data_IF_064626527799
#
_entry.id   IF_064626527799
#
_cell.length_a   1.000
_cell.length_b   1.000
_cell.length_c   1.000
_cell.angle_alpha   90.00
_cell.angle_beta   90.00
_cell.angle_gamma   90.00
#
_symmetry.space_group_name_H-M   'P 1'
#
loop_
_entity.id
_entity.type
_entity.pdbx_description
1 polymer ?
#
# COMPACT_ATOMS: atom_id res chain seq x y z
N UNK A 1 5.38 20.78 3.38
CA UNK A 1 6.84 20.31 3.00
C UNK A 1 8.00 21.03 4.30
N UNK A 2 8.08 20.61 4.67
CA UNK A 2 9.15 21.29 5.59
C UNK A 2 10.93 20.85 5.15
N UNK A 3 11.56 21.87 5.52
CA UNK A 3 13.04 21.29 5.56
C UNK A 3 13.50 21.74 6.81
N UNK A 4 14.26 20.96 7.25
CA UNK A 4 14.60 21.03 8.66
C UNK A 4 16.45 20.84 8.21
N UNK A 5 17.10 22.00 8.90
CA UNK A 5 18.06 21.88 9.07
C UNK A 5 18.86 21.22 10.26
N UNK A 6 19.65 20.53 10.21
CA UNK A 6 20.00 19.32 11.35
C UNK A 6 21.50 19.33 12.07
N UNK A 7 22.08 21.00 11.45
CA UNK A 7 23.58 21.62 12.21
C UNK A 7 22.40 22.76 13.27
N UNK A 8 21.58 23.33 13.15
CA UNK A 8 20.42 24.17 14.42
C UNK A 8 19.35 23.99 14.37
N UNK A 9 18.49 22.73 14.28
CA UNK A 9 17.43 22.48 14.13
C UNK A 9 16.50 23.39 13.64
N UNK A 10 16.97 24.64 12.81
CA UNK A 10 15.65 25.43 12.14
C UNK A 10 15.01 24.61 11.06
N UNK A 11 13.96 25.28 11.32
CA UNK A 11 12.55 24.48 9.78
C UNK A 11 12.58 25.93 9.43
N UNK A 12 12.01 25.38 8.05
CA UNK A 12 11.30 26.42 6.87
C UNK A 12 10.26 25.65 6.18
N UNK A 13 9.83 26.36 6.36
CA UNK A 13 8.19 25.63 5.79
C UNK A 13 8.51 25.90 3.93
N UNK A 14 8.69 25.07 3.39
CA UNK A 14 9.29 25.38 1.95
C UNK A 14 8.06 24.98 1.14
N UNK A 15 6.75 24.38 1.38
CA UNK A 15 5.40 24.40 0.95
C UNK A 15 4.10 24.04 1.67
N UNK A 16 3.30 25.15 1.65
CA UNK A 16 1.81 24.72 2.53
C UNK A 16 0.96 24.19 1.19
N UNK A 17 0.30 23.27 1.00
CA UNK A 17 -0.68 22.75 -0.06
C UNK A 17 -1.64 22.20 0.55
N UNK A 18 -3.02 22.51 0.18
CA UNK A 18 -3.91 21.92 0.45
C UNK A 18 -4.54 20.17 -0.15
N UNK A 19 -4.32 19.13 0.24
CA UNK A 19 -4.61 18.05 -0.91
C UNK A 19 -5.45 16.69 0.23
N UNK A 20 -6.47 16.28 -0.53
CA UNK A 20 -7.33 15.02 -0.35
C UNK A 20 -6.44 13.98 -0.42
N UNK A 21 -6.05 13.41 0.34
CA UNK A 21 -4.63 12.48 -0.05
C UNK A 21 -3.49 12.38 0.65
N UNK A 22 -2.66 11.49 0.11
CA UNK A 22 -1.42 11.63 0.65
C UNK A 22 -0.22 12.38 -0.62
N UNK A 23 0.29 13.22 0.20
CA UNK A 23 1.25 14.13 -0.26
C UNK A 23 2.79 13.17 -0.64
N UNK A 24 3.28 12.76 -1.52
CA UNK A 24 4.52 12.23 -1.94
C UNK A 24 5.43 13.36 -2.98
N UNK A 25 6.24 13.20 -2.58
CA UNK A 25 7.67 13.95 -2.84
C UNK A 25 9.24 13.58 -2.82
N UNK A 26 9.20 14.00 -4.11
CA UNK A 26 11.44 13.38 -4.33
C UNK A 26 12.31 14.81 -5.03
N UNK A 27 13.58 14.71 -3.88
CA UNK A 27 14.39 15.80 -4.76
C UNK A 27 15.30 15.53 -5.86
N UNK A 28 15.35 16.41 -6.93
CA UNK A 28 16.43 16.35 -7.83
C UNK A 28 18.00 15.84 -6.99
N UNK A 29 18.44 14.99 -7.48
CA UNK A 29 19.75 14.33 -7.70
C UNK A 29 20.99 15.55 -6.74
N UNK A 30 21.07 15.91 -7.85
CA UNK A 30 22.04 17.19 -8.20
C UNK A 30 21.23 18.54 -8.79
N UNK A 31 20.16 19.32 -8.34
CA UNK A 31 19.83 20.57 -7.98
C UNK A 31 18.90 21.00 -7.58
N UNK A 32 18.52 21.96 -6.87
CA UNK A 32 17.50 22.57 -5.87
C UNK A 32 16.06 22.71 -6.76
N UNK A 33 15.68 21.59 -7.19
CA UNK A 33 14.65 20.83 -7.66
C UNK A 33 13.76 19.70 -6.91
N UNK A 34 12.47 20.25 -6.96
CA UNK A 34 11.14 19.52 -5.86
C UNK A 34 10.54 19.06 -6.99
N UNK A 35 10.30 17.91 -7.03
CA UNK A 35 8.68 16.92 -7.92
C UNK A 35 7.74 16.32 -6.68
N UNK A 36 6.66 16.52 -6.74
CA UNK A 36 5.92 16.25 -6.11
C UNK A 36 4.26 16.19 -6.53
N UNK A 37 3.58 15.62 -5.94
CA UNK A 37 1.49 15.60 -6.58
C UNK A 37 1.30 16.62 -6.09
N UNK A 38 0.30 16.88 -6.37
CA UNK A 38 -0.38 18.25 -6.08
C UNK A 38 -1.62 18.21 -6.86
N UNK A 39 -2.86 18.25 -6.17
CA UNK A 39 -4.19 18.59 -6.32
C UNK A 39 -4.17 20.22 -7.22
N UNK A 40 -5.33 19.77 -8.69
CA UNK A 40 -5.42 20.56 -9.35
C UNK A 40 -6.61 19.90 -9.93
N UNK A 41 -7.80 20.98 -9.90
CA UNK A 41 -9.14 20.67 -10.69
C UNK A 41 -9.70 19.22 -10.05
N UNK A 42 -9.51 18.39 -8.98
CA UNK A 42 -9.90 17.27 -8.89
C UNK A 42 -8.65 15.82 -9.05
N UNK A 43 -7.69 16.57 -9.70
CA UNK A 43 -6.54 15.19 -10.34
C UNK A 43 -5.22 15.85 -9.64
N UNK A 44 -4.94 14.61 -8.94
CA UNK A 44 -3.08 14.82 -8.26
C UNK A 44 -2.33 14.75 -9.54
N UNK A 45 -1.74 15.65 -10.18
CA UNK A 45 -0.79 16.03 -11.00
C UNK A 45 0.82 16.12 -10.81
N UNK A 46 1.72 15.59 -11.14
CA UNK A 46 2.94 15.64 -11.17
C UNK A 46 3.68 17.34 -11.29
N UNK A 47 4.18 17.51 -10.54
CA UNK A 47 4.45 18.91 -10.25
C UNK A 47 6.01 19.08 -10.36
N UNK A 48 7.00 20.19 -10.80
CA UNK A 48 8.52 20.31 -10.67
C UNK A 48 8.27 22.00 -10.32
N UNK A 49 9.50 22.22 -9.26
CA UNK A 49 9.49 23.62 -8.75
C UNK A 49 10.63 23.71 -8.34
N UNK A 50 11.20 24.86 -8.57
CA UNK A 50 12.61 25.51 -7.70
C UNK A 50 12.47 25.16 -5.96
N UNK A 51 13.05 24.63 -5.17
CA UNK A 51 12.93 25.19 -3.82
C UNK A 51 13.09 26.05 -3.25
N UNK A 52 13.64 26.63 -3.91
CA UNK A 52 13.53 28.73 -3.75
C UNK A 52 12.45 29.53 -4.09
N UNK A 53 12.10 29.20 -5.18
CA UNK A 53 10.81 29.62 -5.88
C UNK A 53 9.60 28.72 -6.06
N UNK A 54 8.68 28.45 -5.30
CA UNK A 54 7.56 27.31 -5.05
C UNK A 54 6.72 27.67 -6.07
N UNK A 55 6.73 28.86 -6.26
CA UNK A 55 5.13 29.69 -6.55
C UNK A 55 5.76 29.70 -8.43
N UNK A 56 6.97 29.20 -8.71
CA UNK A 56 7.44 29.06 -10.29
C UNK A 56 7.14 27.69 -10.03
N UNK A 57 5.79 26.75 -10.55
CA UNK A 57 5.89 25.34 -10.91
C UNK A 57 5.89 25.04 -12.28
N UNK A 58 6.01 24.10 -12.95
CA UNK A 58 5.45 23.40 -14.14
C UNK A 58 4.56 21.96 -13.55
N UNK A 59 3.28 21.88 -14.25
CA UNK A 59 2.41 20.74 -14.40
C UNK A 59 3.37 19.76 -15.83
N UNK A 60 3.61 18.91 -15.11
CA UNK A 60 4.23 17.69 -16.16
C UNK A 60 3.32 16.70 -16.79
N UNK A 61 1.92 16.52 -16.26
CA UNK A 61 0.56 15.62 -16.62
C UNK A 61 -0.27 16.48 -16.50
N UNK A 62 -0.69 17.95 -17.11
CA UNK A 62 -1.94 18.14 -16.95
C UNK A 62 -2.78 17.05 -17.59
N UNK A 63 -4.25 17.64 -16.88
CA UNK A 63 -5.23 16.68 -17.39
C UNK A 63 -5.70 15.27 -16.35
N UNK A 64 -6.19 14.70 -16.63
CA UNK A 64 -7.14 13.34 -15.99
C UNK A 64 -5.56 12.21 -14.95
N UNK A 65 -5.01 12.74 -14.50
CA UNK A 65 -3.98 11.68 -13.98
C UNK A 65 -4.12 12.13 -12.15
N UNK A 66 -3.63 10.58 -11.85
CA UNK A 66 -3.96 10.66 -10.66
C UNK A 66 -2.64 10.18 -10.01
N UNK A 67 -1.24 10.71 -9.63
CA UNK A 67 -0.30 11.20 -9.90
C UNK A 67 -0.12 10.46 -8.08
N UNK A 68 1.04 9.55 -8.13
CA UNK A 68 1.66 8.83 -7.36
C UNK A 68 3.15 8.50 -6.75
N UNK A 69 3.25 8.95 -5.73
CA UNK A 69 4.99 8.43 -5.24
C UNK A 69 6.38 8.61 -6.15
N UNK A 70 6.03 9.82 -6.90
CA UNK A 70 7.02 10.38 -7.69
C UNK A 70 8.74 10.24 -7.10
N UNK A 71 9.38 9.74 -7.87
CA UNK A 71 11.11 9.82 -7.67
C UNK A 71 11.97 9.90 -8.70
N UNK A 72 12.54 10.81 -8.84
CA UNK A 72 13.96 10.66 -9.38
C UNK A 72 14.67 9.75 -10.30
N UNK A 73 15.04 9.62 -11.73
CA UNK A 73 16.08 9.15 -11.83
C UNK A 73 17.60 9.78 -11.72
N UNK A 74 18.48 8.35 -11.50
CA UNK A 74 19.57 8.73 -10.35
C UNK A 74 20.27 10.16 -11.56
N UNK A 75 20.06 10.26 -12.91
CA UNK A 75 20.88 10.94 -13.73
C UNK A 75 20.02 12.53 -13.77
N UNK A 76 19.01 12.55 -13.12
CA UNK A 76 17.79 13.73 -13.04
C UNK A 76 16.89 14.17 -13.91
N UNK A 77 17.17 13.17 -15.19
CA UNK A 77 17.11 13.15 -16.34
C UNK A 77 14.99 13.34 -16.47
N UNK A 78 14.97 12.18 -15.62
CA UNK A 78 13.43 11.63 -15.77
C UNK A 78 12.83 11.59 -14.45
N UNK A 79 11.58 11.37 -14.40
CA UNK A 79 11.04 10.98 -12.53
C UNK A 79 10.03 9.96 -13.26
N UNK A 80 9.79 8.81 -12.00
CA UNK A 80 9.36 7.84 -12.04
C UNK A 80 7.83 7.88 -11.10
N UNK A 81 6.99 7.51 -11.51
CA UNK A 81 5.97 7.62 -10.97
C UNK A 81 4.50 6.68 -11.27
N UNK A 82 3.80 6.40 -10.31
CA UNK A 82 2.35 5.62 -9.98
C UNK A 82 1.07 6.19 -10.48
N UNK A 83 0.35 5.55 -11.35
CA UNK A 83 -1.18 6.29 -11.23
C UNK A 83 -1.35 4.79 -11.58
N UNK A 84 -2.72 5.02 -11.04
CA UNK A 84 -3.91 4.00 -11.26
C UNK A 84 -4.47 3.86 -12.54
N UNK A 85 -5.14 2.21 -12.80
CA UNK A 85 -5.87 2.17 -14.42
C UNK A 85 -7.12 2.46 -13.98
N UNK A 86 -8.01 2.18 -15.18
CA UNK A 86 -9.03 2.42 -14.86
C UNK A 86 -9.98 1.22 -13.74
N UNK A 87 -9.01 0.17 -14.28
CA UNK A 87 -9.50 -1.61 -13.71
C UNK A 87 -9.04 -1.23 -12.35
N UNK A 88 -8.44 -0.66 -11.47
CA UNK A 88 -8.06 0.13 -9.88
C UNK A 88 -6.17 -1.03 -10.00
N UNK A 89 -5.67 -1.28 -11.17
CA UNK A 89 -4.48 -1.82 -11.40
C UNK A 89 -3.53 -0.33 -11.19
N UNK A 90 -2.57 -0.56 -10.61
CA UNK A 90 -1.51 0.54 -10.66
C UNK A 90 0.04 0.22 -11.88
N UNK A 91 -0.09 1.54 -12.93
CA UNK A 91 1.23 1.06 -13.70
C UNK A 91 2.39 2.12 -13.34
N UNK A 92 3.87 1.32 -13.26
CA UNK A 92 4.76 2.55 -13.04
C UNK A 92 4.91 2.72 -14.18
N UNK A 93 5.09 4.19 -14.35
CA UNK A 93 5.60 5.33 -15.44
C UNK A 93 6.52 5.83 -15.54
N UNK A 94 6.96 6.66 -16.74
CA UNK A 94 8.25 7.77 -16.45
C UNK A 94 7.63 8.62 -17.38
N UNK A 95 8.37 10.41 -17.51
CA UNK A 95 8.08 10.97 -18.05
C UNK A 95 9.57 12.04 -17.84
N UNK A 96 10.22 12.57 -18.84
CA UNK A 96 11.33 13.55 -19.21
C UNK A 96 10.69 14.29 -18.32
N UNK A 97 12.22 15.27 -17.93
CA UNK A 97 12.37 16.50 -17.05
C UNK A 97 11.32 17.88 -17.91
N UNK A 98 11.55 17.66 -18.89
CA UNK A 98 11.20 19.13 -19.64
C UNK A 98 9.69 18.65 -20.56
N UNK A 99 9.02 17.54 -19.81
CA UNK A 99 7.30 17.27 -19.99
C UNK A 99 7.51 15.99 -21.42
N UNK A 100 6.48 16.03 -21.70
CA UNK A 100 5.70 15.10 -22.69
C UNK A 100 4.60 14.30 -22.27
N UNK A 101 4.56 13.33 -23.30
CA UNK A 101 3.70 12.36 -23.04
C UNK A 101 4.64 11.11 -21.98
N UNK A 102 3.74 11.15 -20.74
CA UNK A 102 4.31 9.95 -20.06
C UNK A 102 3.93 8.42 -20.79
N UNK A 103 5.22 7.39 -20.22
CA UNK A 103 5.51 6.22 -21.03
C UNK A 103 5.14 5.01 -19.86
N UNK A 104 4.66 3.93 -19.85
CA UNK A 104 4.56 3.14 -19.04
C UNK A 104 5.90 2.05 -19.39
N UNK A 105 6.23 1.47 -17.87
CA UNK A 105 7.11 0.56 -17.83
C UNK A 105 6.71 -0.31 -17.27
N UNK A 106 7.20 -1.43 -18.26
CA UNK A 106 6.75 -2.77 -17.88
C UNK A 106 7.84 -3.47 -17.08
N UNK A 107 7.37 -4.25 -16.07
CA UNK A 107 8.95 -5.11 -14.91
C UNK A 107 8.84 -6.53 -16.11
N UNK A 108 9.82 -6.25 -16.78
CA UNK A 108 10.09 -7.52 -17.63
C UNK A 108 10.75 -8.50 -16.68
N UNK A 109 11.37 -8.48 -15.47
CA UNK A 109 12.31 -9.85 -14.85
C UNK A 109 11.90 -9.49 -13.67
N UNK A 110 11.98 -10.18 -12.51
CA UNK A 110 11.87 -10.16 -10.98
C UNK A 110 13.19 -10.64 -10.64
N UNK A 111 14.33 -9.76 -9.90
CA UNK A 111 15.48 -10.86 -9.55
C UNK A 111 15.55 -10.82 -7.94
N UNK A 112 14.82 -11.88 -7.38
CA UNK A 112 14.96 -12.32 -5.85
C UNK A 112 16.40 -11.95 -5.29
N UNK A 113 16.52 -11.51 -4.29
CA UNK A 113 17.92 -11.86 -3.27
C UNK A 113 18.39 -12.99 -2.86
N UNK A 114 17.10 -13.70 -2.47
CA UNK A 114 16.96 -15.21 -1.91
C UNK A 114 16.05 -16.07 -2.92
N UNK A 115 16.31 -17.44 -2.79
CA UNK A 115 14.98 -18.25 -2.71
C UNK A 115 13.69 -18.51 -2.70
N UNK A 116 12.54 -18.29 -3.20
CA UNK A 116 11.45 -18.69 -3.17
C UNK A 116 11.00 -19.69 -3.04
N UNK A 117 9.76 -19.86 -2.11
CA UNK A 117 8.71 -21.36 -2.14
C UNK A 117 6.86 -21.02 -2.20
N UNK A 118 6.66 -21.27 -2.82
CA UNK A 118 4.89 -21.03 -2.58
C UNK A 118 4.39 -21.96 -0.86
N UNK A 119 4.07 -21.09 0.29
CA UNK A 119 3.16 -21.01 1.06
C UNK A 119 1.76 -21.36 0.82
N UNK A 120 1.02 -21.92 1.65
CA UNK A 120 -0.05 -22.58 1.36
C UNK A 120 -0.46 -21.89 3.44
N UNK A 121 -1.21 -20.76 2.81
CA UNK A 121 -1.65 -19.91 4.12
C UNK A 121 -3.20 -20.97 4.63
N UNK A 122 -3.38 -21.41 5.77
CA UNK A 122 -5.30 -21.49 5.89
C UNK A 122 -5.57 -21.15 7.14
N UNK A 123 -6.80 -20.31 7.60
CA UNK A 123 -7.04 -19.67 8.68
C UNK A 123 -8.54 -19.85 8.99
N UNK A 124 -8.90 -20.64 10.26
CA UNK A 124 -10.13 -21.45 10.51
C UNK A 124 -10.44 -20.26 12.05
N UNK A 125 -11.64 -20.78 12.33
CA UNK A 125 -12.65 -20.53 13.76
C UNK A 125 -13.15 -21.85 13.76
N UNK A 126 -12.84 -22.29 15.25
CA UNK A 126 -12.90 -24.14 15.22
C UNK A 126 -12.47 -24.97 14.09
N UNK A 127 -13.57 -25.80 13.06
CA UNK A 127 -13.55 -26.60 12.16
C UNK A 127 -13.44 -25.69 11.00
N UNK A 128 -14.05 -24.21 10.98
CA UNK A 128 -14.76 -23.32 9.39
C UNK A 128 -13.53 -23.03 9.10
N UNK A 129 -13.55 -23.09 7.72
CA UNK A 129 -13.05 -21.41 7.35
C UNK A 129 -12.74 -19.79 7.58
N UNK A 130 -12.56 -19.76 7.66
CA UNK A 130 -12.35 -18.07 7.93
C UNK A 130 -11.89 -17.01 7.19
N UNK A 131 -12.30 -15.88 6.42
CA UNK A 131 -11.22 -15.15 6.04
C UNK A 131 -11.22 -14.24 7.03
N UNK A 132 -9.86 -13.51 6.78
CA UNK A 132 -8.91 -12.96 7.55
C UNK A 132 -7.84 -12.10 7.22
N UNK A 133 -7.40 -11.34 7.17
CA UNK A 133 -6.18 -10.29 7.80
C UNK A 133 -4.98 -10.84 7.95
N UNK A 134 -4.05 -10.46 6.96
CA UNK A 134 -2.79 -11.49 7.37
C UNK A 134 -1.67 -10.49 6.61
N UNK A 135 -0.83 -10.49 8.06
CA UNK A 135 0.61 -9.30 7.74
C UNK A 135 1.58 -10.71 7.88
N UNK A 136 2.44 -10.72 7.03
CA UNK A 136 3.48 -11.29 6.53
C UNK A 136 4.81 -10.74 6.67
N UNK A 137 6.20 -11.20 7.30
CA UNK A 137 6.98 -10.06 7.62
C UNK A 137 8.38 -11.22 7.47
N UNK A 138 9.47 -11.02 6.66
CA UNK A 138 10.36 -11.55 6.92
C UNK A 138 11.11 -11.58 7.43
N UNK A 139 12.45 -12.20 7.67
CA UNK A 139 13.56 -12.53 8.61
C UNK A 139 14.12 -10.99 9.35
N UNK A 140 14.18 -10.47 8.49
CA UNK A 140 14.89 -8.83 8.86
C UNK A 140 13.35 -7.75 8.85
N UNK A 141 12.34 -7.98 9.30
CA UNK A 141 11.24 -7.39 9.05
C UNK A 141 10.35 -6.89 8.30
N UNK A 142 10.91 -7.05 6.80
CA UNK A 142 10.36 -6.40 5.96
C UNK A 142 8.92 -7.50 5.62
N UNK A 143 8.06 -6.16 5.07
CA UNK A 143 6.56 -7.16 4.78
C UNK A 143 6.88 -7.88 3.37
N UNK A 144 5.91 -8.71 3.29
CA UNK A 144 5.96 -9.68 2.14
C UNK A 144 4.64 -9.07 2.00
N UNK A 145 4.38 -8.92 0.69
CA UNK A 145 2.95 -8.56 -0.03
C UNK A 145 2.46 -9.21 -0.96
N UNK A 146 0.49 -9.62 -0.92
CA UNK A 146 0.31 -10.42 -1.86
C UNK A 146 0.49 -9.61 -3.22
N UNK A 147 1.32 -10.51 -4.24
CA UNK A 147 1.22 -9.88 -5.86
C UNK A 147 -0.27 -9.74 -6.44
N UNK A 148 -1.12 -10.80 -6.15
CA UNK A 148 -2.66 -11.32 -6.58
C UNK A 148 -3.74 -10.21 -6.41
N UNK A 149 -3.37 -9.10 -5.28
CA UNK A 149 -4.56 -8.72 -4.80
C UNK A 149 -3.84 -7.23 -4.36
N UNK A 150 -4.65 -6.22 -3.43
CA UNK A 150 -4.76 -5.55 -2.55
C UNK A 150 -3.68 -5.43 -1.50
N UNK A 151 -2.79 -4.47 -1.45
CA UNK A 151 -2.15 -4.69 -0.28
C UNK A 151 -2.77 -3.00 0.30
N UNK A 152 -2.86 -3.26 1.99
CA UNK A 152 -3.17 -2.46 2.72
C UNK A 152 -2.10 -1.92 3.72
N UNK A 153 -1.67 -0.87 4.15
CA UNK A 153 -0.91 0.07 5.22
C UNK A 153 -1.90 0.15 6.42
N UNK A 154 -1.01 0.22 7.74
CA UNK A 154 -2.02 0.51 8.52
C UNK A 154 -0.66 1.69 9.34
N UNK A 155 -1.37 2.47 9.33
CA UNK A 155 -0.53 3.52 9.45
C UNK A 155 0.20 4.06 11.23
N UNK A 156 -1.33 3.11 12.27
CA UNK A 156 -1.46 3.15 13.35
C UNK A 156 -0.04 2.34 14.02
N UNK A 157 0.20 1.09 13.46
CA UNK A 157 1.10 0.26 13.42
C UNK A 157 2.41 -0.24 12.89
N UNK A 158 2.05 0.53 11.25
CA UNK A 158 3.25 0.57 10.53
C UNK A 158 3.30 -1.13 10.07
N UNK A 159 1.95 -1.84 10.09
CA UNK A 159 2.59 -3.36 9.39
C UNK A 159 1.73 -3.23 7.87
N UNK A 160 1.98 -3.60 6.70
CA UNK A 160 1.11 -4.01 5.77
C UNK A 160 0.38 -5.08 6.09
N UNK A 161 -0.92 -5.06 5.27
CA UNK A 161 -1.62 -6.48 5.57
C UNK A 161 -2.44 -6.29 4.17
N UNK A 162 -2.77 -7.73 3.79
CA UNK A 162 -4.17 -8.04 2.86
C UNK A 162 -4.99 -9.20 3.42
N UNK A 163 -6.09 -9.01 2.68
CA UNK A 163 -6.84 -10.11 3.52
C UNK A 163 -7.09 -11.77 2.70
N UNK A 164 -7.77 -12.62 2.84
CA UNK A 164 -7.41 -13.84 2.64
C UNK A 164 -8.94 -14.59 2.59
N UNK A 165 -10.05 -15.67 1.79
CA UNK A 165 -11.32 -15.89 2.11
C UNK A 165 -10.82 -16.82 2.85
N UNK A 166 -9.84 -16.97 3.86
CA UNK A 166 -9.18 -17.96 4.71
C UNK A 166 -8.59 -19.16 4.32
N UNK A 167 -8.20 -19.09 2.45
CA UNK A 167 -6.92 -19.45 1.72
C UNK A 167 -6.37 -18.97 1.20
N UNK A 168 -5.07 -19.12 1.48
CA UNK A 168 -4.65 -18.35 -0.38
C UNK A 168 -2.59 -18.81 -0.04
N UNK A 169 -1.89 -19.20 -1.63
CA UNK A 169 -1.35 -19.60 -1.81
C UNK A 169 -0.40 -18.13 -2.08
N UNK A 170 0.92 -17.73 -1.00
CA UNK A 170 1.59 -16.86 -1.51
C UNK A 170 3.11 -17.28 -1.79
N UNK A 171 3.85 -16.55 -2.47
CA UNK A 171 5.26 -16.44 -2.83
C UNK A 171 6.29 -16.22 -1.33
N UNK A 172 6.66 -16.62 -1.16
CA UNK A 172 7.97 -16.39 0.15
C UNK A 172 8.96 -16.47 0.05
N UNK A 173 10.02 -15.86 0.62
CA UNK A 173 11.29 -15.93 0.76
C UNK A 173 11.70 -17.69 1.43
N UNK A 174 12.66 -18.36 1.02
CA UNK A 174 13.40 -19.17 2.07
C UNK A 174 14.13 -19.13 3.24
N UNK A 175 13.19 -18.83 4.57
CA UNK A 175 13.35 -18.43 5.40
C UNK A 175 12.71 -18.62 6.75
N UNK A 176 13.02 -18.01 7.79
CA UNK A 176 11.90 -17.64 8.91
C UNK A 176 11.11 -16.48 8.62
N UNK A 177 10.03 -17.20 8.58
CA UNK A 177 8.90 -15.65 8.48
C UNK A 177 8.05 -15.79 9.82
N UNK A 178 7.35 -14.42 10.01
CA UNK A 178 6.27 -14.28 10.96
C UNK A 178 5.06 -13.92 10.06
N UNK A 179 4.00 -14.48 10.96
CA UNK A 179 2.45 -14.09 9.80
C UNK A 179 1.74 -13.57 11.18
N UNK A 180 1.03 -12.30 11.52
CA UNK A 180 0.16 -12.01 11.90
C UNK A 180 -1.25 -12.43 11.45
N UNK A 181 -2.24 -12.87 11.90
CA UNK A 181 -3.60 -12.92 11.42
C UNK A 181 -4.61 -12.68 12.02
N UNK A 182 -5.53 -12.34 12.02
CA UNK A 182 -6.90 -11.37 12.46
C UNK A 182 -8.17 -11.51 11.71
N UNK A 183 -9.46 -11.85 12.40
CA UNK A 183 -10.26 -11.81 11.68
C UNK A 183 -11.74 -10.94 12.62
N UNK A 184 -11.49 -9.25 12.23
CA UNK A 184 -12.60 -8.68 12.64
C UNK A 184 -12.26 -8.43 14.35
N UNK A 185 -12.97 -7.88 14.89
CA UNK A 185 -12.62 -6.98 16.62
C UNK A 185 -12.93 -8.33 17.42
N UNK A 186 -13.82 -9.39 16.91
CA UNK A 186 -14.23 -9.93 18.12
C UNK A 186 -13.37 -11.77 17.95
N UNK A 187 -12.49 -11.17 17.26
CA UNK A 187 -11.61 -12.28 17.23
C UNK A 187 -10.15 -12.19 17.39
N UNK A 188 -9.28 -13.14 18.67
CA UNK A 188 -7.87 -12.53 19.33
C UNK A 188 -7.01 -13.16 17.91
N UNK A 189 -6.11 -12.10 17.62
CA UNK A 189 -4.88 -12.13 16.49
C UNK A 189 -3.84 -12.55 16.79
N UNK A 190 -4.06 -13.99 15.87
CA UNK A 190 -2.89 -15.19 16.01
C UNK A 190 -1.52 -15.18 15.38
N UNK A 191 -0.39 -14.81 16.05
CA UNK A 191 0.72 -14.58 15.44
C UNK A 191 1.54 -16.08 15.48
N UNK A 192 1.90 -16.46 14.02
CA UNK A 192 2.92 -17.73 14.07
C UNK A 192 4.37 -17.61 13.61
N UNK A 193 5.22 -17.85 13.96
CA UNK A 193 6.50 -17.81 13.07
C UNK A 193 7.05 -19.24 12.36
N UNK A 194 7.35 -19.88 11.27
CA UNK A 194 7.71 -20.90 10.81
C UNK A 194 8.67 -20.65 9.99
N UNK A 195 9.95 -21.69 9.40
CA UNK A 195 11.01 -21.69 8.64
C UNK A 195 10.20 -21.97 7.55
N UNK A 196 10.23 -21.39 6.20
CA UNK A 196 9.29 -21.72 5.08
C UNK A 196 10.95 -22.62 4.36
N UNK A 197 11.79 -23.07 4.58
CA UNK A 197 12.61 -24.15 4.30
C UNK A 197 12.15 -25.72 4.65
N UNK A 198 11.43 -25.51 5.66
CA UNK A 198 10.90 -26.81 6.06
C UNK A 198 9.23 -26.86 5.97
N UNK A 199 8.47 -26.00 5.85
CA UNK A 199 7.77 -25.94 6.19
C UNK A 199 6.47 -25.03 4.64
N UNK A 200 5.68 -25.92 3.82
CA UNK A 200 5.40 -25.17 2.80
C UNK A 200 3.52 -24.90 3.54
N UNK A 201 3.35 -25.54 4.12
CA UNK A 201 1.85 -24.99 4.66
C UNK A 201 1.52 -24.90 5.74
N UNK A 202 0.65 -23.88 6.57
CA UNK A 202 0.52 -23.27 7.17
C UNK A 202 -1.02 -23.37 7.99
N UNK A 203 -1.89 -24.17 9.37
CA UNK A 203 -3.03 -23.54 9.30
C UNK A 203 -3.13 -22.97 10.84
N UNK A 204 -3.60 -21.65 10.32
CA UNK A 204 -3.76 -20.74 12.22
C UNK A 204 -5.12 -20.78 12.23
N UNK A 205 -5.66 -20.67 13.84
CA UNK A 205 -6.47 -21.26 14.22
C UNK A 205 -6.51 -19.92 14.85
N UNK A 206 -8.36 -19.19 14.16
CA UNK A 206 -8.45 -17.80 15.28
C UNK A 206 -9.66 -17.68 16.26
N UNK A 207 -9.15 -17.45 17.25
CA UNK A 207 -9.91 -17.60 18.72
C UNK A 207 -11.08 -16.53 18.65
N UNK A 208 -12.09 -16.71 18.64
CA UNK A 208 -13.93 -15.77 18.84
C UNK A 208 -13.65 -15.81 20.42
N UNK A 209 -13.38 -14.56 20.65
CA UNK A 209 -13.92 -14.24 22.43
C UNK A 209 -15.35 -13.82 22.14
N UNK A 210 -15.86 -13.54 21.76
CA UNK A 210 -17.66 -12.80 21.26
C UNK A 210 -18.32 -13.41 20.26
N UNK A 211 -19.69 -13.76 20.08
CA UNK A 211 -20.48 -14.15 18.98
C UNK A 211 -21.28 -12.50 18.70
N UNK A 212 -20.77 -11.88 18.03
CA UNK A 212 -22.19 -11.07 17.93
C UNK A 212 -23.52 -11.83 17.46
N UNK A 213 -23.54 -12.39 16.42
CA UNK A 213 -24.57 -12.72 15.91
C UNK A 213 -25.89 -13.91 17.21
N UNK A 214 -24.56 -14.73 17.60
CA UNK A 214 -25.22 -15.78 18.63
C UNK A 214 -25.97 -14.59 19.77
N UNK A 215 -25.82 -13.12 19.89
CA UNK A 215 -25.97 -12.70 20.80
C UNK A 215 -27.23 -11.37 20.47
N UNK A 216 -27.45 -11.70 18.91
CA UNK A 216 -28.88 -10.73 17.94
C UNK A 216 -27.98 -9.54 17.37
N UNK A 217 -26.44 -9.32 17.38
CA UNK A 217 -26.21 -8.01 17.18
C UNK A 217 -25.71 -8.11 15.67
N UNK A 218 -25.35 -7.36 14.94
CA UNK A 218 -24.70 -7.02 13.33
C UNK A 218 -23.86 -6.25 14.13
N UNK A 219 -22.55 -6.83 12.75
CA UNK A 219 -20.96 -5.72 13.00
C UNK A 219 -21.55 -4.98 11.27
N UNK A 220 -21.29 -3.81 11.67
CA UNK A 220 -21.62 -2.51 10.68
C UNK A 220 -20.41 -1.55 10.86
N UNK A 221 -19.82 -1.35 9.83
CA UNK A 221 -19.22 -0.03 9.58
C UNK A 221 -20.08 1.15 8.58
N UNK A 222 -19.89 2.16 8.91
CA UNK A 222 -20.76 3.39 8.03
C UNK A 222 -19.89 4.34 7.53
N UNK A 223 -18.94 3.90 7.61
CA UNK A 223 -17.88 5.24 6.74
C UNK A 223 -16.59 4.41 5.80
N UNK A 224 -17.04 3.57 4.86
CA UNK A 224 -15.64 3.06 3.97
C UNK A 224 -15.66 3.80 3.14
N UNK A 225 -14.48 4.16 2.64
CA UNK A 225 -13.62 4.50 1.55
C UNK A 225 -13.00 4.19 0.30
N UNK A 226 -14.26 3.60 -0.34
CA UNK A 226 -13.43 2.14 -1.36
C UNK A 226 -13.10 3.26 -2.72
N UNK A 227 -13.56 4.53 -3.18
CA UNK A 227 -12.97 4.63 -4.74
C UNK A 227 -13.05 6.28 -4.33
N UNK A 228 -13.36 7.00 -3.24
CA UNK A 228 -13.58 8.18 -2.72
C UNK A 228 -12.65 8.83 -2.21
N UNK A 229 -11.54 9.75 -2.57
CA UNK A 229 -10.42 10.65 -1.76
C UNK A 229 -9.38 9.84 -1.62
N UNK A 230 -8.51 9.39 -2.61
CA UNK A 230 -7.05 8.36 -2.20
C UNK A 230 -6.82 8.10 -3.47
N UNK A 231 -5.24 7.46 -3.42
CA UNK A 231 -4.77 6.78 -4.77
C UNK A 231 -5.41 5.05 -4.99
N UNK A 232 -6.02 4.96 -4.06
CA UNK A 232 -7.07 3.48 -4.05
C UNK A 232 -8.11 3.51 -4.70
N UNK A 233 -8.26 2.42 -5.99
CA UNK A 233 -9.21 2.45 -6.38
C UNK A 233 -9.68 1.14 -5.99
N UNK A 234 -10.84 0.62 -5.19
CA UNK A 234 -11.44 -0.54 -4.90
C UNK A 234 -11.76 -1.05 -6.33
N UNK A 235 -11.83 -2.15 -6.25
CA UNK A 235 -12.99 -2.64 -7.18
C UNK A 235 -14.19 -4.06 -6.68
N UNK A 236 -15.16 -4.66 -7.04
CA UNK A 236 -15.93 -5.26 -6.12
C UNK A 236 -15.38 -6.57 -5.48
N UNK A 237 -14.84 -6.87 -6.50
CA UNK A 237 -14.04 -8.06 -5.70
C UNK A 237 -12.82 -8.22 -4.58
N UNK A 238 -12.61 -6.92 -4.15
CA UNK A 238 -11.90 -6.68 -3.10
C UNK A 238 -12.53 -6.28 -1.96
N UNK A 239 -13.83 -5.94 -1.91
CA UNK A 239 -14.80 -5.49 -0.92
C UNK A 239 -14.88 -6.91 0.00
N UNK A 240 -15.69 -8.20 -0.90
CA UNK A 240 -15.71 -9.12 -0.30
C UNK A 240 -14.85 -9.68 1.03
N UNK A 241 -13.76 -10.15 0.71
CA UNK A 241 -12.26 -10.51 1.68
C UNK A 241 -12.35 -9.52 2.57
N UNK A 242 -12.43 -8.08 2.24
CA UNK A 242 -12.39 -7.29 3.06
C UNK A 242 -13.71 -7.22 4.28
N UNK A 243 -14.91 -7.47 3.79
CA UNK A 243 -16.03 -7.42 4.63
C UNK A 243 -15.41 -8.49 5.51
N UNK A 244 -15.71 -9.76 4.87
CA UNK A 244 -15.81 -10.81 5.77
C UNK A 244 -13.77 -10.89 7.08
N UNK A 245 -13.02 -10.08 6.33
CA UNK A 245 -11.49 -10.53 7.18
C UNK A 245 -11.83 -9.94 8.20
N UNK A 246 -12.85 -8.51 7.91
CA UNK A 246 -12.89 -7.91 9.06
C UNK A 246 -14.43 -8.22 10.09
N UNK A 247 -15.06 -9.10 9.60
CA UNK A 247 -16.52 -9.87 10.36
C UNK A 247 -17.52 -8.82 10.20
N UNK A 248 -17.34 -7.94 8.98
CA UNK A 248 -18.78 -6.92 8.53
C UNK A 248 -19.29 -7.30 7.92
N UNK A 249 -21.26 -7.63 9.04
CA UNK A 249 -23.02 -7.95 8.32
C UNK A 249 -22.54 -6.73 7.37
N UNK A 250 -22.63 -5.31 7.53
CA UNK A 250 -22.90 -4.28 7.23
C UNK A 250 -21.72 -3.43 6.38
N UNK A 251 -21.84 -2.50 5.55
CA UNK A 251 -21.05 -1.77 4.91
C UNK A 251 -21.43 -0.43 3.67
#
# INVERSE_FOLDING_TARGET
IIALDLSNNSREIINEDSIAGQLSFDIHPNKDIITYNRAINDDLNLITADLKKMELYSNLTPGQFYVQDPSWSHNGKSIYFTEPTVTGDWQLKIIPIDGGSPKNLEVKKWIWKKDRTSLSIKTKKGSNKVASRLSILDSNGHPILNPDGPNYFDSQNGHYYFYSNGEISIDVPREKISILASAGLTTLSSKSELDTNLTKDIKINLTEVWSPEKNGYKSADFHLHLNYDGPFRGVLEHIEPLLEGENLDIA
#
